data_IF_195475440026
#
_entry.id   IF_195475440026
#
_cell.length_a   1.000
_cell.length_b   1.000
_cell.length_c   1.000
_cell.angle_alpha   90.00
_cell.angle_beta   90.00
_cell.angle_gamma   90.00
#
_symmetry.space_group_name_H-M   'P 1'
#
loop_
_entity.id
_entity.type
_entity.pdbx_description
1 polymer ?
#
# COMPACT_ATOMS: atom_id res chain seq x y z
N UNK A 1 -11.06 -10.46 11.55
CA UNK A 1 -9.62 -10.80 11.06
C UNK A 1 -9.60 -12.12 9.85
N UNK A 2 -8.76 -11.42 8.44
CA UNK A 2 -8.25 -12.77 7.79
C UNK A 2 -6.94 -12.81 8.28
N UNK A 3 -6.34 -14.10 7.99
CA UNK A 3 -5.22 -14.45 8.42
C UNK A 3 -4.24 -14.35 7.34
N UNK A 4 -4.07 -13.58 6.00
CA UNK A 4 -3.36 -13.77 4.79
C UNK A 4 -2.11 -13.36 5.33
N UNK A 5 -0.94 -14.28 5.29
CA UNK A 5 0.58 -13.80 5.43
C UNK A 5 1.44 -13.57 4.14
N UNK A 6 0.42 -13.87 3.22
CA UNK A 6 0.92 -13.33 1.64
C UNK A 6 0.15 -13.12 0.60
N UNK A 7 0.25 -12.83 -0.39
CA UNK A 7 -0.32 -12.50 -1.88
C UNK A 7 -0.13 -13.10 -3.01
N UNK A 8 -0.88 -13.70 -3.63
CA UNK A 8 -0.63 -14.45 -4.99
C UNK A 8 0.53 -13.86 -5.85
N UNK A 9 1.39 -14.41 -6.59
CA UNK A 9 2.28 -14.15 -7.70
C UNK A 9 0.94 -13.01 -8.83
N UNK A 10 0.15 -13.75 -8.79
CA UNK A 10 -1.03 -12.98 -9.82
C UNK A 10 -1.51 -11.51 -9.68
N UNK A 11 -1.70 -11.14 -8.37
CA UNK A 11 -1.89 -9.92 -8.01
C UNK A 11 -1.92 -8.64 -8.87
N UNK A 12 -0.85 -8.71 -9.55
CA UNK A 12 0.37 -7.71 -9.81
C UNK A 12 -0.80 -7.29 -11.63
N UNK A 13 -1.31 -8.33 -11.68
CA UNK A 13 -1.72 -8.55 -13.33
C UNK A 13 -3.47 -8.45 -13.54
N UNK A 14 -4.10 -7.56 -12.23
CA UNK A 14 -5.59 -7.30 -12.25
C UNK A 14 -5.92 -5.60 -12.74
N UNK A 15 -5.79 -5.78 -14.27
CA UNK A 15 -5.97 -4.02 -14.99
C UNK A 15 -7.12 -3.34 -14.50
N UNK A 16 -8.14 -3.49 -14.17
CA UNK A 16 -9.30 -2.34 -14.04
C UNK A 16 -9.06 -2.40 -12.08
N UNK A 17 -7.91 -2.93 -11.55
CA UNK A 17 -8.18 -2.41 -9.91
C UNK A 17 -8.02 -1.35 -9.70
N UNK A 18 -8.91 -0.89 -9.18
CA UNK A 18 -8.45 0.57 -9.11
C UNK A 18 -9.05 0.19 -7.36
N UNK A 19 -9.72 -0.16 -6.36
CA UNK A 19 -9.36 0.02 -4.85
C UNK A 19 -9.07 -1.46 -4.31
N UNK A 20 -8.01 -1.38 -3.17
CA UNK A 20 -8.16 -2.52 -2.95
C UNK A 20 -7.80 -2.48 -1.57
N UNK A 21 -8.47 -3.29 -0.46
CA UNK A 21 -8.72 -3.56 0.56
C UNK A 21 -7.81 -4.57 1.38
N UNK A 22 -7.00 -4.77 1.91
CA UNK A 22 -6.48 -5.62 2.88
C UNK A 22 -6.12 -5.60 4.52
N UNK A 23 -7.27 -4.55 5.35
CA UNK A 23 -7.33 -4.39 6.14
C UNK A 23 -7.43 -5.77 7.23
N UNK A 24 -6.92 -5.61 8.42
CA UNK A 24 -6.67 -7.06 9.44
C UNK A 24 -6.60 -8.42 8.76
N UNK A 25 -5.02 -7.98 8.30
CA UNK A 25 -4.64 -9.12 7.50
C UNK A 25 -3.31 -9.58 8.53
N UNK A 26 -2.20 -10.17 8.00
CA UNK A 26 -0.78 -10.50 8.90
C UNK A 26 0.06 -9.81 7.81
N UNK A 27 -0.11 -9.28 6.30
CA UNK A 27 0.42 -8.50 5.66
C UNK A 27 1.69 -7.72 6.35
N UNK A 28 3.31 -7.57 5.42
CA UNK A 28 4.34 -7.03 5.93
C UNK A 28 4.76 -6.86 4.48
N UNK A 29 6.16 -6.27 3.94
CA UNK A 29 6.58 -5.89 3.25
C UNK A 29 6.94 -7.02 2.17
N UNK A 30 7.51 -7.71 2.72
CA UNK A 30 7.83 -9.58 2.33
C UNK A 30 7.00 -10.09 1.81
N UNK A 31 5.37 -9.69 2.47
CA UNK A 31 4.30 -10.62 1.94
C UNK A 31 3.87 -10.07 0.31
N UNK A 32 4.38 -8.66 -0.21
CA UNK A 32 4.13 -8.15 -1.44
C UNK A 32 4.61 -9.04 -2.50
N UNK A 33 3.93 -9.39 -3.53
CA UNK A 33 4.61 -10.12 -5.15
C UNK A 33 5.29 -8.87 -5.32
N UNK A 34 6.56 -9.66 -6.20
CA UNK A 34 7.64 -8.66 -7.21
C UNK A 34 6.57 -7.91 -8.01
N UNK A 35 5.32 -7.96 -8.66
CA UNK A 35 4.36 -7.38 -9.93
C UNK A 35 3.31 -6.53 -9.37
N UNK A 36 3.03 -6.64 -7.50
CA UNK A 36 2.74 -5.94 -7.06
C UNK A 36 2.29 -4.24 -7.52
N UNK A 37 3.15 -4.19 -7.74
CA UNK A 37 3.03 -2.05 -8.03
C UNK A 37 3.20 -1.95 -9.32
N UNK A 38 2.35 -3.38 -10.49
CA UNK A 38 2.51 -3.27 -11.76
C UNK A 38 0.57 -3.09 -11.76
N UNK A 39 -0.16 -2.69 -10.62
CA UNK A 39 -1.42 -2.27 -10.72
C UNK A 39 -1.32 -0.75 -10.62
N UNK A 40 -1.24 -0.50 -12.04
CA UNK A 40 -0.84 1.14 -12.26
C UNK A 40 -2.20 2.08 -12.32
N UNK A 41 -3.76 1.25 -12.43
CA UNK A 41 -4.81 1.51 -12.39
C UNK A 41 -5.19 1.72 -10.87
N UNK A 42 -4.42 1.72 -9.62
CA UNK A 42 -4.71 1.64 -8.12
C UNK A 42 -4.91 2.90 -7.82
N UNK A 43 -5.95 3.26 -6.79
CA UNK A 43 -6.16 5.01 -6.63
C UNK A 43 -6.44 4.29 -5.16
N UNK A 44 -6.78 3.66 -4.47
CA UNK A 44 -6.82 3.68 -3.36
C UNK A 44 -6.25 1.94 -2.61
N UNK A 45 -5.27 2.24 -1.59
CA UNK A 45 -4.73 0.88 -0.77
C UNK A 45 -4.85 0.82 0.78
N UNK A 46 -5.91 -0.16 1.33
CA UNK A 46 -5.85 0.54 2.22
C UNK A 46 -4.84 -0.85 3.27
N UNK A 47 -4.37 -1.22 4.15
CA UNK A 47 -3.44 -2.14 4.60
C UNK A 47 -3.43 -1.29 6.44
N UNK A 48 -4.07 -1.02 6.67
CA UNK A 48 -4.48 -0.56 8.04
C UNK A 48 -4.17 -1.73 9.15
N UNK A 49 -3.93 -2.19 10.14
CA UNK A 49 -3.93 -3.17 10.78
C UNK A 49 -3.54 -4.53 10.29
N UNK A 50 -1.86 -4.42 9.82
CA UNK A 50 -1.08 -5.57 9.56
C UNK A 50 0.34 -5.51 9.81
N UNK A 51 1.19 -6.12 9.45
CA UNK A 51 2.74 -5.72 10.33
C UNK A 51 3.23 -4.97 9.01
N UNK A 52 3.13 -3.81 8.14
CA UNK A 52 4.13 -3.45 7.56
C UNK A 52 4.52 -2.05 8.85
N UNK A 53 5.60 -2.55 8.91
CA UNK A 53 6.84 -1.01 9.39
C UNK A 53 7.17 -0.17 8.65
N UNK A 54 7.36 -0.62 7.22
CA UNK A 54 7.83 0.27 6.03
C UNK A 54 7.15 -0.13 4.61
N UNK A 55 6.64 0.53 3.78
CA UNK A 55 6.18 0.47 2.59
C UNK A 55 7.27 0.87 1.70
N UNK A 56 7.52 -0.35 1.27
CA UNK A 56 8.74 -0.75 -0.42
C UNK A 56 8.84 0.89 -1.22
N UNK A 57 9.75 1.26 -1.78
CA UNK A 57 9.97 2.20 -2.09
C UNK A 57 9.27 2.15 -3.78
N UNK A 58 9.62 0.97 -4.38
CA UNK A 58 8.32 0.59 -5.19
C UNK A 58 6.83 1.12 -5.34
N UNK A 59 6.57 1.12 -4.21
CA UNK A 59 5.19 1.78 -4.14
C UNK A 59 5.04 3.23 -5.54
N UNK A 60 6.02 3.53 -5.03
CA UNK A 60 6.10 5.26 -6.24
C UNK A 60 5.78 4.16 -7.79
N UNK A 61 5.58 3.41 -7.99
CA UNK A 61 5.39 2.44 -9.03
C UNK A 61 3.84 2.67 -8.86
N UNK A 62 2.70 2.65 -8.52
CA UNK A 62 1.26 3.26 -8.94
C UNK A 62 0.50 4.49 -8.76
N UNK A 63 1.27 4.78 -10.08
CA UNK A 63 1.51 6.13 -10.25
C UNK A 63 0.00 7.26 -10.09
N UNK A 64 -0.64 5.95 -10.14
CA UNK A 64 -2.39 6.72 -9.89
C UNK A 64 -3.08 6.72 -8.39
N UNK A 65 -1.95 6.41 -7.27
CA UNK A 65 -2.25 5.96 -6.20
C UNK A 65 -2.66 7.40 -5.79
N UNK A 66 -3.76 7.69 -4.68
CA UNK A 66 -4.26 8.71 -3.94
C UNK A 66 -4.70 8.84 -2.67
N UNK A 67 -4.76 7.42 -2.16
CA UNK A 67 -5.03 6.85 -0.69
C UNK A 67 -4.40 5.78 -0.45
N UNK A 68 -3.36 5.99 0.89
CA UNK A 68 -2.99 4.54 1.26
C UNK A 68 -2.96 4.88 2.73
N UNK A 69 -3.88 4.19 3.14
CA UNK A 69 -3.73 3.57 4.69
C UNK A 69 -2.54 2.79 5.01
N UNK A 70 -1.55 3.07 6.12
CA UNK A 70 -0.88 2.15 6.58
C UNK A 70 -1.04 2.44 8.23
N UNK A 71 -0.73 1.84 9.01
CA UNK A 71 -0.52 1.99 10.87
C UNK A 71 0.65 1.81 10.37
N UNK A 72 1.26 2.99 10.06
CA UNK A 72 3.17 2.81 10.35
C UNK A 72 2.41 2.99 12.43
N UNK A 73 2.83 1.98 12.94
CA UNK A 73 2.93 2.40 14.44
C UNK A 73 4.26 3.17 14.80
N UNK A 74 5.26 3.50 14.08
CA UNK A 74 6.56 4.43 13.91
C UNK A 74 6.14 5.61 13.03
N UNK A 75 5.46 6.81 13.22
CA UNK A 75 5.20 8.41 12.67
C UNK A 75 6.61 9.37 11.97
N UNK A 76 8.03 8.51 11.95
CA UNK A 76 9.36 9.24 11.89
C UNK A 76 9.55 9.28 10.22
N UNK A 77 8.63 8.65 9.43
CA UNK A 77 8.87 8.77 8.09
C UNK A 77 7.84 9.15 6.91
N UNK A 78 6.76 9.93 7.78
CA UNK A 78 5.46 10.64 6.75
C UNK A 78 5.65 11.75 5.97
N UNK A 79 7.22 12.53 5.68
CA UNK A 79 7.76 14.00 5.01
C UNK A 79 8.42 13.18 3.49
N UNK A 80 9.12 11.80 3.73
CA UNK A 80 9.26 11.08 2.56
C UNK A 80 8.53 10.56 1.46
N UNK A 81 7.23 10.17 2.56
CA UNK A 81 6.09 9.05 1.68
C UNK A 81 5.23 10.28 0.99
N UNK A 82 5.17 11.16 1.37
CA UNK A 82 4.30 12.45 0.85
C UNK A 82 4.97 13.00 -0.60
N UNK A 83 6.35 12.84 -0.54
CA UNK A 83 6.82 13.68 -1.41
C UNK A 83 6.89 12.62 -2.29
N UNK A 84 6.98 11.30 -2.38
CA UNK A 84 7.36 9.94 -3.52
C UNK A 84 6.13 9.77 -4.18
N UNK A 85 5.24 9.88 -3.75
CA UNK A 85 3.62 9.88 -4.47
C UNK A 85 3.47 10.87 -5.08
N UNK A 86 3.99 11.91 -4.42
CA UNK A 86 3.03 13.24 -4.84
C UNK A 86 1.47 13.66 -4.18
N UNK A 87 1.33 12.87 -3.03
CA UNK A 87 -0.07 13.27 -2.56
C UNK A 87 -0.10 14.11 -1.40
N UNK A 88 -0.48 14.83 -1.62
CA UNK A 88 -0.65 15.86 -0.41
C UNK A 88 -0.83 15.49 1.10
N UNK A 89 -0.17 16.06 1.83
CA UNK A 89 0.30 15.89 3.45
C UNK A 89 -1.32 16.12 3.98
N UNK A 90 -2.46 16.75 3.46
CA UNK A 90 -3.53 17.12 4.04
C UNK A 90 -4.31 16.02 4.18
N UNK A 91 -4.49 14.57 3.52
CA UNK A 91 -4.88 13.30 2.90
C UNK A 91 -5.15 12.60 3.99
N UNK A 92 -4.14 13.01 5.03
CA UNK A 92 -3.37 11.46 6.00
C UNK A 92 -3.40 12.02 7.28
N UNK A 93 -4.48 13.25 7.82
CA UNK A 93 -5.17 13.74 9.03
C UNK A 93 -6.54 13.11 9.56
N UNK A 94 -6.81 11.80 9.78
CA UNK A 94 -8.06 11.38 10.71
C UNK A 94 -7.59 10.44 11.84
#
# INVERSE_FOLDING_TARGET
MNRLNTLPRGFGSLPALEVLDLTYNNLNENSLPGNFFYLTTLRALYLSDNDFEILPPDIGKLTKLQIVSNLSKFLENQFTFAMLVGIESSQFEE
#
